data_IF_658263513727
#
_entry.id   IF_658263513727
#
_cell.length_a   1.000
_cell.length_b   1.000
_cell.length_c   1.000
_cell.angle_alpha   90.00
_cell.angle_beta   90.00
_cell.angle_gamma   90.00
#
_symmetry.space_group_name_H-M   'P 1'
#
loop_
_entity.id
_entity.type
_entity.pdbx_description
1 polymer ?
#
# COMPACT_ATOMS: atom_id res chain seq x y z
N UNK A 1 22.32 -57.16 9.36
CA UNK A 1 22.18 -56.08 8.47
C UNK A 1 23.28 -54.82 8.53
N UNK A 2 23.06 -54.43 10.27
CA UNK A 2 23.65 -53.06 10.26
C UNK A 2 25.62 -53.55 10.56
N UNK A 3 25.69 -54.70 11.21
CA UNK A 3 27.34 -55.31 10.71
C UNK A 3 27.94 -55.36 9.63
N UNK A 4 27.02 -55.46 8.56
CA UNK A 4 27.75 -56.09 6.93
C UNK A 4 28.11 -54.31 6.51
N UNK A 5 27.29 -53.21 6.85
CA UNK A 5 27.29 -51.71 6.94
C UNK A 5 28.67 -51.25 7.28
N UNK A 6 28.39 -51.93 8.41
CA UNK A 6 29.92 -51.24 9.29
C UNK A 6 30.98 -51.69 8.50
N UNK A 7 31.18 -53.45 8.90
CA UNK A 7 32.50 -53.72 8.07
C UNK A 7 33.27 -53.17 6.57
N UNK A 8 32.02 -52.19 5.93
CA UNK A 8 32.38 -52.31 4.36
C UNK A 8 32.51 -50.67 4.68
N UNK A 9 31.65 -50.20 5.70
CA UNK A 9 32.69 -48.59 5.53
C UNK A 9 34.17 -48.23 6.29
N UNK A 10 34.07 -49.34 7.34
CA UNK A 10 35.54 -49.15 7.68
C UNK A 10 36.63 -49.37 6.55
N UNK A 11 36.74 -50.26 6.47
CA UNK A 11 37.54 -50.87 5.38
C UNK A 11 38.20 -50.33 3.90
N UNK A 12 37.30 -49.25 3.73
CA UNK A 12 36.88 -48.75 2.27
C UNK A 12 36.73 -47.29 2.30
N UNK A 13 37.47 -46.41 2.24
CA UNK A 13 37.59 -44.93 2.50
C UNK A 13 36.83 -44.82 0.88
N UNK A 14 36.39 -44.80 0.21
CA UNK A 14 36.20 -45.00 -1.10
C UNK A 14 34.80 -45.58 -1.07
N UNK A 15 33.92 -45.96 -0.32
CA UNK A 15 32.59 -46.63 -0.17
C UNK A 15 32.23 -45.88 1.20
N UNK A 16 32.63 -45.23 1.85
CA UNK A 16 32.16 -44.24 2.67
C UNK A 16 31.99 -42.74 1.92
N UNK A 17 32.92 -42.26 1.32
CA UNK A 17 32.55 -41.17 0.22
C UNK A 17 31.39 -41.02 -0.52
N UNK A 18 31.58 -42.24 -1.51
CA UNK A 18 29.97 -42.43 -1.86
C UNK A 18 29.16 -42.53 -1.25
N UNK A 19 28.53 -43.04 -0.03
CA UNK A 19 27.78 -43.28 0.14
C UNK A 19 27.16 -41.78 0.71
N UNK A 20 28.42 -40.84 1.42
CA UNK A 20 27.99 -39.57 1.96
C UNK A 20 27.53 -38.85 0.42
N UNK A 21 28.13 -39.02 -0.81
CA UNK A 21 28.26 -38.28 -1.85
C UNK A 21 26.26 -38.38 -2.34
N UNK A 22 26.01 -39.41 -1.93
CA UNK A 22 24.62 -39.78 -2.67
C UNK A 22 23.51 -39.26 -1.71
N UNK A 23 24.12 -39.73 -0.18
CA UNK A 23 23.51 -38.84 0.91
C UNK A 23 23.06 -36.80 0.81
N UNK A 24 24.61 -36.62 0.05
CA UNK A 24 24.63 -34.78 0.37
C UNK A 24 23.81 -34.92 -1.31
N UNK A 25 23.56 -35.49 -1.89
CA UNK A 25 23.26 -35.23 -3.49
C UNK A 25 21.87 -35.37 -3.22
N UNK A 26 21.29 -36.57 -2.55
CA UNK A 26 19.73 -35.90 -2.21
C UNK A 26 19.29 -35.38 -1.22
N UNK A 27 20.19 -34.69 -0.52
CA UNK A 27 19.70 -33.71 0.42
C UNK A 27 19.54 -32.40 -0.47
N UNK A 28 20.65 -32.09 -1.41
CA UNK A 28 20.48 -30.77 -2.30
C UNK A 28 19.52 -31.19 -3.11
N UNK A 29 18.84 -32.48 -3.25
CA UNK A 29 17.64 -32.82 -4.28
C UNK A 29 16.28 -32.07 -3.92
N UNK A 30 16.54 -32.91 -2.77
CA UNK A 30 14.68 -32.46 -1.90
C UNK A 30 15.07 -30.88 -1.27
N UNK A 31 15.84 -30.71 -0.99
CA UNK A 31 16.14 -29.11 -0.31
C UNK A 31 15.65 -28.35 -1.22
N UNK A 32 16.50 -28.60 -2.93
CA UNK A 32 16.21 -27.81 -4.02
C UNK A 32 15.09 -28.32 -4.65
N UNK A 33 14.17 -29.36 -4.57
CA UNK A 33 12.52 -29.93 -4.97
C UNK A 33 12.26 -29.48 -4.06
N UNK A 34 11.85 -28.73 -2.79
CA UNK A 34 11.11 -28.36 -1.92
C UNK A 34 11.56 -26.94 -1.77
N UNK A 35 12.41 -26.30 -1.71
CA UNK A 35 12.69 -25.05 -2.04
C UNK A 35 12.40 -24.11 -3.06
N UNK A 36 11.78 -25.06 -4.36
CA UNK A 36 11.39 -24.02 -5.76
C UNK A 36 10.07 -24.05 -5.06
N UNK A 37 9.36 -23.31 -4.12
CA UNK A 37 8.25 -22.60 -4.64
C UNK A 37 7.63 -21.97 -5.77
N UNK A 38 7.11 -22.51 -6.64
CA UNK A 38 7.06 -22.00 -8.08
C UNK A 38 6.95 -20.50 -7.51
N UNK A 39 7.29 -19.38 -8.63
CA UNK A 39 7.08 -18.26 -8.90
C UNK A 39 5.47 -18.11 -9.56
N UNK A 40 4.77 -17.32 -8.28
CA UNK A 40 2.99 -17.52 -8.72
C UNK A 40 2.27 -18.02 -8.60
N UNK A 41 2.60 -19.41 -7.53
CA UNK A 41 1.47 -19.97 -6.93
C UNK A 41 0.29 -19.13 -5.46
N UNK A 42 1.18 -18.16 -5.26
CA UNK A 42 0.36 -17.27 -4.23
C UNK A 42 0.04 -15.87 -4.81
N UNK A 43 0.15 -15.78 -5.91
CA UNK A 43 0.06 -14.42 -7.02
C UNK A 43 -1.17 -14.16 -6.74
N UNK A 44 -2.18 -12.98 -6.46
CA UNK A 44 -3.22 -12.84 -7.18
C UNK A 44 -3.61 -11.78 -8.04
N UNK A 45 -2.71 -11.02 -7.52
CA UNK A 45 -2.64 -9.50 -8.38
C UNK A 45 -1.11 -9.48 -9.51
N UNK A 46 -0.93 -8.99 -10.46
CA UNK A 46 0.09 -8.59 -10.88
C UNK A 46 -0.15 -7.38 -11.81
N UNK A 47 0.69 -6.45 -11.38
CA UNK A 47 0.72 -5.22 -11.43
C UNK A 47 2.22 -4.93 -12.28
N UNK A 48 2.13 -4.51 -13.79
CA UNK A 48 3.30 -4.34 -14.78
C UNK A 48 4.12 -5.88 -13.86
N UNK A 49 5.35 -5.44 -13.33
CA UNK A 49 6.50 -6.47 -13.03
C UNK A 49 6.50 -6.90 -11.35
N UNK A 50 4.98 -5.80 -10.83
CA UNK A 50 4.62 -6.10 -9.22
C UNK A 50 4.02 -7.41 -8.84
N UNK A 51 4.53 -8.04 -8.14
CA UNK A 51 3.42 -8.93 -7.41
C UNK A 51 2.46 -8.80 -6.42
N UNK A 52 1.14 -9.27 -5.81
CA UNK A 52 0.62 -8.83 -5.20
C UNK A 52 0.31 -10.30 -4.43
N UNK A 53 0.70 -10.78 -3.47
CA UNK A 53 0.31 -12.09 -2.90
C UNK A 53 -1.08 -12.28 -2.53
N UNK A 54 -1.52 -13.38 -2.31
CA UNK A 54 -3.17 -13.75 -1.53
C UNK A 54 -2.78 -13.37 -0.10
N UNK A 55 -2.13 -13.45 0.34
CA UNK A 55 -1.54 -13.13 2.15
C UNK A 55 -1.57 -11.51 2.09
N UNK A 56 -1.10 -10.82 1.27
CA UNK A 56 -1.46 -9.10 1.53
C UNK A 56 -2.32 -8.58 1.09
N UNK A 57 -3.34 -9.54 0.11
CA UNK A 57 -4.74 -8.94 -0.31
C UNK A 57 -5.44 -9.13 1.10
N UNK A 58 -6.10 -10.75 1.42
CA UNK A 58 -6.40 -11.07 2.68
C UNK A 58 -6.03 -10.11 3.78
N UNK A 59 -4.91 -9.60 4.24
CA UNK A 59 -5.13 -8.79 5.52
C UNK A 59 -5.56 -7.41 5.08
N UNK A 60 -5.25 -6.94 3.59
CA UNK A 60 -6.28 -5.75 3.26
C UNK A 60 -7.70 -5.88 3.27
N UNK A 61 -7.94 -7.14 3.05
CA UNK A 61 -9.41 -7.45 2.90
C UNK A 61 -10.03 -7.57 4.25
N UNK A 62 -9.61 -7.87 5.53
CA UNK A 62 -9.85 -8.10 6.43
C UNK A 62 -9.49 -6.77 7.17
N UNK A 63 -8.35 -5.86 7.02
CA UNK A 63 -8.37 -4.31 7.38
C UNK A 63 -10.03 -3.70 6.46
N UNK A 64 -10.41 -3.85 5.94
CA UNK A 64 -11.15 -3.00 5.23
C UNK A 64 -12.82 -4.00 5.91
N UNK A 65 -12.94 -4.93 5.73
CA UNK A 65 -13.91 -5.89 6.70
C UNK A 65 -13.98 -5.01 7.72
N UNK A 66 -12.90 -5.24 8.65
CA UNK A 66 -13.03 -4.38 9.94
C UNK A 66 -13.59 -2.92 10.13
N UNK A 67 -12.62 -2.20 9.23
CA UNK A 67 -12.96 -0.58 9.02
C UNK A 67 -14.58 -0.69 9.19
N UNK A 68 -15.44 -1.47 7.92
CA UNK A 68 -16.56 -1.34 7.51
C UNK A 68 -17.59 -2.04 9.14
N UNK A 69 -16.98 -2.63 9.47
CA UNK A 69 -17.67 -3.60 10.44
C UNK A 69 -17.82 -2.32 11.46
N UNK A 70 -16.34 -1.74 11.95
CA UNK A 70 -17.13 -0.45 13.28
C UNK A 70 -17.87 0.76 13.00
N UNK A 71 -17.29 0.95 11.33
CA UNK A 71 -18.72 2.05 10.68
C UNK A 71 -19.92 2.00 11.11
N UNK A 72 -20.31 0.85 10.19
CA UNK A 72 -21.63 0.02 10.02
C UNK A 72 -22.53 -0.50 11.36
N UNK A 73 -21.64 -1.01 12.23
CA UNK A 73 -21.69 -2.14 13.12
C UNK A 73 -22.93 -2.50 13.07
N UNK A 74 -23.97 -3.07 13.46
CA UNK A 74 -24.72 -4.06 13.44
C UNK A 74 -25.50 -4.06 12.27
N UNK A 75 -25.97 -2.68 11.38
CA UNK A 75 -26.26 -2.81 9.71
C UNK A 75 -24.94 -3.64 8.83
N UNK A 76 -23.77 -4.09 9.21
CA UNK A 76 -22.71 -4.69 8.40
C UNK A 76 -22.94 -6.29 8.15
N UNK A 77 -23.65 -6.30 7.14
CA UNK A 77 -23.78 -8.00 6.87
C UNK A 77 -22.99 -8.35 5.78
N UNK A 78 -23.55 -9.76 5.03
CA UNK A 78 -22.34 -10.35 4.11
C UNK A 78 -23.33 -9.45 2.81
N UNK A 79 -24.57 -9.28 2.65
CA UNK A 79 -25.15 -8.50 1.89
C UNK A 79 -24.66 -6.93 1.28
N UNK A 80 -24.40 -6.35 2.80
CA UNK A 80 -23.75 -5.31 2.31
C UNK A 80 -22.49 -5.22 1.91
N UNK A 81 -21.63 -6.58 2.41
CA UNK A 81 -20.34 -6.59 1.63
C UNK A 81 -20.31 -6.77 0.12
N UNK A 82 -21.26 -7.27 -0.49
CA UNK A 82 -21.63 -7.59 -1.78
C UNK A 82 -21.81 -6.46 -1.97
N UNK A 83 -22.95 -5.85 -2.43
CA UNK A 83 -23.35 -4.47 -2.78
C UNK A 83 -22.41 -3.32 -2.61
N UNK A 84 -21.55 -3.39 -1.58
CA UNK A 84 -20.18 -2.23 -1.84
C UNK A 84 -19.55 -2.70 -2.43
N UNK A 85 -19.30 -4.14 -2.55
CA UNK A 85 -18.17 -4.41 -3.87
C UNK A 85 -16.61 -3.82 -3.11
N UNK A 86 -16.73 -4.80 -1.85
CA UNK A 86 -15.55 -4.56 -0.73
C UNK A 86 -14.36 -5.27 -1.66
N UNK A 87 -14.53 -6.75 -2.19
CA UNK A 87 -13.36 -7.28 -2.64
C UNK A 87 -12.37 -6.62 -3.75
N UNK A 88 -13.32 -6.01 -4.64
CA UNK A 88 -13.31 -4.69 -5.62
C UNK A 88 -12.28 -3.92 -5.60
N UNK A 89 -13.18 -3.19 -4.62
CA UNK A 89 -12.33 -2.05 -3.93
C UNK A 89 -10.76 -2.47 -3.62
N UNK A 90 -11.01 -3.42 -2.44
CA UNK A 90 -9.65 -3.88 -2.48
C UNK A 90 -8.66 -4.14 -3.39
N UNK A 91 -8.66 -4.80 -4.42
CA UNK A 91 -8.08 -5.04 -5.63
C UNK A 91 -7.55 -3.59 -5.82
N UNK A 92 -8.77 -2.82 -6.41
CA UNK A 92 -8.65 -1.74 -6.83
C UNK A 92 -7.52 -0.84 -6.20
N UNK A 93 -7.48 -0.60 -4.63
CA UNK A 93 -6.57 -0.05 -3.98
C UNK A 93 -5.30 -0.56 -4.23
N UNK A 94 -4.93 -1.68 -3.87
CA UNK A 94 -3.93 -2.78 -3.97
C UNK A 94 -3.15 -1.96 -4.91
N UNK A 95 -3.78 -2.40 -6.37
CA UNK A 95 -3.20 -1.90 -7.97
C UNK A 95 -3.27 -0.34 -7.73
N UNK A 96 -3.30 0.50 -7.19
CA UNK A 96 -3.52 1.75 -7.15
C UNK A 96 -2.30 2.18 -6.46
N UNK A 97 -1.95 1.44 -5.37
CA UNK A 97 -0.62 1.59 -4.29
C UNK A 97 0.13 1.24 -5.55
N UNK A 98 0.34 -0.28 -5.68
CA UNK A 98 1.70 -0.55 -6.99
C UNK A 98 1.97 0.39 -8.07
N UNK A 99 0.94 0.93 -8.43
CA UNK A 99 1.09 2.23 -9.35
C UNK A 99 1.58 3.23 -9.08
N UNK A 100 1.41 3.80 -7.59
CA UNK A 100 1.89 5.11 -7.36
C UNK A 100 3.80 4.79 -6.60
N UNK A 101 3.61 3.70 -6.26
CA UNK A 101 5.08 3.20 -5.43
C UNK A 101 6.05 3.00 -6.77
N UNK A 102 5.43 2.15 -7.98
CA UNK A 102 6.04 2.06 -9.13
C UNK A 102 6.73 3.75 -9.96
N UNK A 103 5.39 4.58 -10.10
CA UNK A 103 5.72 5.75 -10.70
C UNK A 103 6.27 6.56 -9.85
N UNK A 104 6.65 6.66 -8.50
CA UNK A 104 7.38 7.12 -7.34
C UNK A 104 8.74 6.59 -7.46
N UNK A 105 9.51 5.52 -7.62
CA UNK A 105 10.69 4.42 -8.16
C UNK A 105 11.18 5.06 -9.35
N UNK A 106 10.21 5.07 -10.29
CA UNK A 106 10.58 6.61 -11.35
C UNK A 106 11.17 7.84 -11.27
N UNK A 107 10.61 8.94 -10.44
CA UNK A 107 10.82 9.78 -9.95
C UNK A 107 11.82 9.80 -9.50
N UNK A 108 12.50 9.19 -9.10
CA UNK A 108 13.48 8.85 -7.92
C UNK A 108 13.10 8.90 -6.88
N UNK A 109 11.79 9.28 -6.21
CA UNK A 109 11.03 9.55 -5.01
C UNK A 109 11.95 8.73 -4.20
N UNK A 110 12.62 9.22 -2.47
CA UNK A 110 13.06 8.66 -1.68
C UNK A 110 12.52 8.89 -0.58
N UNK A 111 12.35 8.01 0.40
CA UNK A 111 12.38 8.18 2.01
C UNK A 111 13.52 8.32 3.31
N UNK A 112 13.93 9.34 3.41
CA UNK A 112 15.26 8.64 4.44
C UNK A 112 14.40 8.21 5.85
N UNK A 113 15.54 7.92 6.45
CA UNK A 113 15.07 7.17 7.96
C UNK A 113 14.69 8.16 8.56
N UNK A 114 15.26 9.53 9.01
CA UNK A 114 14.57 10.10 9.41
C UNK A 114 13.38 10.95 9.40
N UNK A 115 12.92 10.90 7.72
CA UNK A 115 11.42 11.19 7.39
C UNK A 115 10.92 10.14 7.84
N UNK A 116 10.92 9.15 8.00
CA UNK A 116 9.89 7.77 8.64
C UNK A 116 10.08 7.85 9.98
N UNK A 117 10.93 8.19 10.80
CA UNK A 117 10.99 8.35 12.26
C UNK A 117 10.09 9.47 12.81
N UNK A 118 10.09 10.70 11.59
CA UNK A 118 9.37 11.88 12.19
C UNK A 118 8.07 11.73 12.23
N UNK A 119 7.80 10.92 10.99
CA UNK A 119 6.30 10.58 10.97
C UNK A 119 5.80 10.27 11.46
N UNK A 120 6.38 8.31 12.11
CA UNK A 120 5.82 7.37 13.07
C UNK A 120 5.89 8.29 14.77
N UNK A 121 6.85 9.35 14.81
CA UNK A 121 6.41 9.92 16.12
C UNK A 121 5.25 11.09 16.07
N UNK A 122 4.99 11.71 15.34
CA UNK A 122 4.14 12.28 15.10
C UNK A 122 2.47 11.81 15.12
N UNK A 123 2.60 10.30 14.73
CA UNK A 123 1.27 9.21 14.91
C UNK A 123 0.80 9.39 16.54
N UNK A 124 -0.23 10.45 16.86
CA UNK A 124 -1.41 10.32 18.05
C UNK A 124 -1.28 9.37 18.57
N UNK A 125 -1.59 7.82 17.77
CA UNK A 125 -2.16 6.76 18.45
C UNK A 125 -1.12 6.22 19.62
N UNK A 126 0.23 6.91 19.21
CA UNK A 126 1.64 6.30 19.81
C UNK A 126 1.97 7.34 21.03
N UNK A 127 1.22 8.12 21.24
CA UNK A 127 1.45 9.54 22.24
C UNK A 127 0.55 8.98 23.41
N UNK A 128 1.40 9.25 24.88
CA UNK A 128 1.36 9.37 25.96
C UNK A 128 1.48 10.30 26.36
N UNK A 129 -0.01 10.82 27.35
CA UNK A 129 0.50 12.36 27.87
C UNK A 129 0.80 13.47 26.62
N UNK A 130 0.35 13.33 25.40
CA UNK A 130 0.84 14.57 24.11
C UNK A 130 2.32 13.75 23.75
N UNK A 131 3.19 13.01 24.09
CA UNK A 131 4.58 12.74 23.49
C UNK A 131 4.43 11.09 23.13
N UNK A 132 5.37 10.84 22.33
CA UNK A 132 5.35 9.59 21.77
C UNK A 132 6.42 8.58 22.82
N UNK A 133 5.56 7.63 22.61
CA UNK A 133 6.20 6.58 23.52
C UNK A 133 6.23 5.53 23.15
N UNK A 134 7.46 4.72 23.09
CA UNK A 134 8.13 3.79 22.93
C UNK A 134 7.37 2.18 22.87
N UNK A 135 6.64 2.33 24.65
CA UNK A 135 6.39 1.20 24.81
C UNK A 135 4.42 1.22 24.27
N UNK A 136 4.17 2.14 24.43
CA UNK A 136 2.55 1.82 23.83
C UNK A 136 3.35 1.78 22.11
N UNK A 137 4.15 2.34 21.61
CA UNK A 137 4.42 2.04 19.87
C UNK A 137 4.86 0.43 20.10
N UNK A 138 5.19 -0.11 20.85
CA UNK A 138 5.93 -1.51 20.82
C UNK A 138 4.53 -2.62 20.79
N UNK A 139 3.68 -2.06 21.90
CA UNK A 139 2.57 -2.83 22.55
C UNK A 139 1.76 -3.00 21.46
N UNK A 140 1.15 -1.35 20.49
CA UNK A 140 0.20 -2.04 19.79
C UNK A 140 0.77 -2.41 18.24
N UNK A 141 1.60 -2.49 18.22
CA UNK A 141 2.36 -3.41 16.93
C UNK A 141 1.94 -4.45 17.68
N UNK A 142 2.66 -5.57 18.63
CA UNK A 142 2.57 -6.83 19.06
C UNK A 142 1.15 -7.03 18.99
N UNK A 143 0.23 -6.48 19.43
CA UNK A 143 -1.57 -6.49 19.65
C UNK A 143 -1.93 -6.82 18.38
N UNK A 144 -1.41 -5.71 17.21
CA UNK A 144 -2.05 -6.13 15.50
C UNK A 144 -0.69 -6.86 15.04
N UNK A 145 -0.10 -8.10 15.92
CA UNK A 145 0.76 -9.14 15.18
C UNK A 145 1.64 -8.45 14.23
N UNK A 146 2.06 -7.23 14.11
CA UNK A 146 3.05 -6.26 13.24
C UNK A 146 3.96 -6.65 14.43
N UNK A 147 5.33 -6.71 12.98
CA UNK A 147 6.76 -6.31 13.53
C UNK A 147 6.80 -4.92 13.28
N UNK A 148 7.62 -4.39 13.93
CA UNK A 148 8.34 -2.92 13.50
C UNK A 148 9.34 -2.73 12.41
N UNK A 149 9.79 -3.38 11.94
CA UNK A 149 10.33 -3.96 10.17
C UNK A 149 9.43 -3.68 9.42
N UNK A 150 8.05 -4.69 9.66
CA UNK A 150 6.63 -4.60 9.01
C UNK A 150 6.04 -3.52 8.53
N UNK A 151 5.26 -3.26 9.87
CA UNK A 151 4.97 -1.87 9.99
C UNK A 151 5.91 -0.10 9.35
N UNK A 152 6.96 -0.28 10.11
CA UNK A 152 8.14 0.60 9.41
C UNK A 152 8.16 0.70 7.45
N UNK A 153 8.10 -0.57 7.54
CA UNK A 153 8.19 -0.79 5.35
C UNK A 153 6.97 0.10 4.90
N UNK A 154 5.87 -0.42 5.58
CA UNK A 154 4.58 -0.02 5.18
C UNK A 154 4.75 1.15 5.26
N UNK A 155 4.79 1.85 6.66
CA UNK A 155 4.82 3.32 6.83
C UNK A 155 5.61 4.24 5.50
N UNK A 156 6.78 3.30 5.00
CA UNK A 156 7.88 3.68 3.91
C UNK A 156 6.94 4.13 2.74
N UNK A 157 6.35 2.77 2.30
CA UNK A 157 5.74 3.09 1.31
C UNK A 157 4.82 4.31 0.65
N UNK A 158 3.53 4.39 2.58
CA UNK A 158 2.63 5.70 2.36
C UNK A 158 3.43 6.82 1.89
N UNK A 159 4.47 7.05 2.70
CA UNK A 159 5.31 8.59 2.70
C UNK A 159 5.83 8.48 1.09
N UNK A 160 6.17 7.60 0.19
CA UNK A 160 6.33 7.10 -0.69
C UNK A 160 5.29 8.16 -1.80
N UNK A 161 4.15 7.29 -1.67
CA UNK A 161 3.10 7.72 -2.14
C UNK A 161 2.51 8.90 -1.99
N UNK A 162 2.26 9.58 -0.73
CA UNK A 162 1.72 11.03 -0.37
C UNK A 162 3.12 11.93 -1.28
N UNK A 163 4.28 11.54 -1.42
CA UNK A 163 5.14 12.77 -1.89
C UNK A 163 4.71 12.68 -3.22
N UNK A 164 4.63 11.47 -3.96
CA UNK A 164 4.71 11.05 -5.75
C UNK A 164 3.03 12.47 -5.87
N UNK A 165 2.27 11.95 -5.15
CA UNK A 165 1.02 12.59 -5.36
C UNK A 165 1.48 13.91 -4.72
N UNK A 166 1.86 14.09 -4.00
CA UNK A 166 1.90 15.87 -3.34
C UNK A 166 2.89 16.55 -4.99
N UNK A 167 3.37 16.22 -5.63
CA UNK A 167 3.98 16.52 -6.69
C UNK A 167 2.95 17.10 -7.40
N UNK A 168 2.15 16.31 -8.11
CA UNK A 168 0.58 16.32 -8.58
C UNK A 168 0.17 17.73 -8.12
N UNK A 169 -0.33 17.58 -6.90
CA UNK A 169 -0.66 18.31 -6.51
C UNK A 169 -0.35 20.12 -6.46
N UNK A 170 0.87 19.74 -5.87
CA UNK A 170 1.61 21.44 -6.12
C UNK A 170 1.68 21.75 -7.57
N UNK A 171 1.47 21.13 -8.34
CA UNK A 171 1.73 21.85 -9.97
C UNK A 171 0.36 22.56 -10.06
N UNK A 172 -0.75 22.29 -9.48
CA UNK A 172 -2.17 22.77 -9.37
C UNK A 172 -2.42 24.25 -8.72
N UNK A 173 -2.59 25.01 -9.29
CA UNK A 173 -2.92 26.26 -9.11
C UNK A 173 -4.45 26.93 -9.27
N UNK A 174 -4.87 27.88 -8.56
CA UNK A 174 -5.80 28.71 -9.16
C UNK A 174 -5.92 29.66 -9.14
N UNK A 175 -6.16 30.80 -9.90
CA UNK A 175 -6.33 32.13 -10.07
C UNK A 175 -7.50 32.94 -9.42
N UNK A 176 -7.54 33.85 -8.90
CA UNK A 176 -8.72 34.89 -8.11
C UNK A 176 -9.67 34.92 -9.51
N UNK A 177 -9.48 35.31 -10.94
CA UNK A 177 -10.18 34.71 -12.33
C UNK A 177 -11.14 33.76 -11.94
N UNK A 178 -10.62 33.14 -12.16
CA UNK A 178 -10.95 31.26 -12.43
C UNK A 178 -11.89 30.88 -10.79
N UNK A 179 -11.60 31.71 -9.76
CA UNK A 179 -12.53 31.77 -8.64
C UNK A 179 -13.95 32.39 -9.19
N UNK A 180 -13.79 33.57 -9.44
CA UNK A 180 -14.96 34.31 -9.99
C UNK A 180 -16.08 33.52 -10.86
N UNK A 181 -15.05 33.20 -11.89
CA UNK A 181 -15.57 32.60 -12.88
C UNK A 181 -16.60 31.50 -12.27
N UNK A 182 -16.05 30.30 -11.60
CA UNK A 182 -16.69 28.96 -10.91
C UNK A 182 -17.75 29.68 -9.91
N UNK A 183 -17.63 30.65 -9.31
CA UNK A 183 -18.75 31.44 -8.43
C UNK A 183 -19.01 32.25 -8.79
N UNK A 184 -19.73 32.72 -9.47
CA UNK A 184 -20.10 34.21 -9.91
C UNK A 184 -21.05 35.15 -8.64
N UNK A 185 -20.68 36.05 -8.68
CA UNK A 185 -21.68 36.89 -7.78
C UNK A 185 -22.89 36.99 -8.00
N UNK A 186 -23.58 36.83 -7.48
CA UNK A 186 -25.70 36.98 -7.58
C UNK A 186 -25.78 38.71 -7.34
N UNK A 187 -25.81 39.52 -8.62
CA UNK A 187 -25.71 40.35 -8.71
C UNK A 187 -27.17 41.06 -8.79
N UNK A 188 -28.13 40.52 -8.20
CA UNK A 188 -29.73 40.71 -8.28
C UNK A 188 -29.70 42.65 -7.73
N UNK A 189 -30.16 43.04 -9.17
CA UNK A 189 -30.20 44.79 -9.08
C UNK A 189 -29.41 45.47 -9.85
N UNK A 190 -30.39 46.22 -10.63
CA UNK A 190 -29.19 46.96 -11.92
C UNK A 190 -28.78 48.24 -11.33
N UNK A 191 -27.57 47.93 -10.65
CA UNK A 191 -26.66 49.02 -10.69
C UNK A 191 -25.09 48.62 -11.13
N UNK A 192 -23.94 48.99 -12.10
CA UNK A 192 -22.68 48.38 -12.13
C UNK A 192 -22.27 49.00 -10.34
N UNK A 193 -22.15 48.30 -9.84
CA UNK A 193 -21.49 48.60 -8.19
C UNK A 193 -20.72 47.22 -8.82
N UNK A 194 -19.16 47.62 -9.43
CA UNK A 194 -18.32 46.51 -8.75
C UNK A 194 -18.18 46.13 -7.50
N UNK A 195 -18.69 45.27 -7.16
CA UNK A 195 -18.94 44.28 -5.61
C UNK A 195 -17.83 43.47 -5.53
N UNK A 196 -16.87 44.08 -5.15
CA UNK A 196 -15.61 42.95 -4.87
C UNK A 196 -15.88 42.13 -3.80
N UNK A 197 -15.69 40.72 -3.80
CA UNK A 197 -15.81 39.71 -3.29
C UNK A 197 -14.98 40.23 -1.83
N UNK A 198 -15.44 40.18 -0.93
CA UNK A 198 -14.63 40.29 0.57
C UNK A 198 -13.32 39.12 0.47
N UNK A 199 -12.28 39.71 1.39
CA UNK A 199 -11.14 38.80 1.15
C UNK A 199 -10.78 37.45 2.11
N UNK A 200 -11.43 37.50 2.72
CA UNK A 200 -11.70 36.26 3.50
C UNK A 200 -12.46 34.99 2.46
N UNK A 201 -13.84 35.70 2.02
CA UNK A 201 -14.70 34.53 0.92
C UNK A 201 -13.89 34.35 -0.31
N UNK A 202 -13.28 35.32 -0.94
CA UNK A 202 -11.95 34.85 -2.08
C UNK A 202 -11.28 33.79 -1.41
N UNK A 203 -10.52 34.27 -0.41
CA UNK A 203 -9.43 32.84 0.24
C UNK A 203 -10.04 31.80 0.39
N UNK A 204 -11.22 31.35 1.17
CA UNK A 204 -11.79 30.59 1.09
C UNK A 204 -12.44 29.58 -0.10
N UNK A 205 -12.95 30.50 -1.21
CA UNK A 205 -12.96 29.67 -2.29
C UNK A 205 -12.41 29.13 -3.25
N UNK A 206 -11.07 30.40 -3.04
CA UNK A 206 -9.94 29.60 -3.98
C UNK A 206 -9.45 28.29 -3.48
N UNK A 207 -9.59 28.04 -1.57
CA UNK A 207 -8.31 26.95 -1.18
C UNK A 207 -9.64 25.53 -1.42
N UNK A 208 -10.54 25.67 -1.89
CA UNK A 208 -11.77 24.78 -1.64
C UNK A 208 -12.00 24.43 -3.43
N UNK A 209 -11.87 25.29 -4.12
CA UNK A 209 -11.38 25.05 -5.75
C UNK A 209 -10.17 24.67 -6.13
N UNK A 210 -9.35 25.05 -5.28
CA UNK A 210 -7.57 24.26 -5.51
C UNK A 210 -7.67 22.76 -4.78
N UNK A 211 -8.17 22.81 -3.96
CA UNK A 211 -8.93 21.36 -3.59
C UNK A 211 -9.19 20.60 -4.15
N UNK A 212 -10.26 20.69 -4.87
CA UNK A 212 -11.17 20.09 -5.78
C UNK A 212 -10.13 19.78 -7.13
N UNK A 213 -9.53 20.76 -7.61
CA UNK A 213 -8.51 20.58 -8.60
C UNK A 213 -7.44 19.99 -8.32
N UNK A 214 -6.97 19.60 -7.39
CA UNK A 214 -5.90 18.95 -6.60
C UNK A 214 -6.16 17.69 -6.84
N UNK A 215 -7.30 17.24 -6.47
CA UNK A 215 -7.97 15.73 -6.15
C UNK A 215 -8.01 15.29 -8.10
N UNK A 216 -8.90 16.28 -8.81
CA UNK A 216 -9.31 16.31 -9.97
C UNK A 216 -7.90 15.29 -10.61
N UNK A 217 -6.84 16.32 -10.92
CA UNK A 217 -5.63 15.70 -11.30
C UNK A 217 -5.07 14.86 -10.57
N UNK A 218 -5.06 14.33 -9.55
CA UNK A 218 -4.61 13.04 -8.82
C UNK A 218 -5.13 12.35 -9.86
N UNK A 219 -6.70 12.02 -9.58
CA UNK A 219 -7.61 11.12 -9.48
C UNK A 219 -7.46 10.58 -11.26
N UNK A 220 -7.05 11.83 -12.25
CA UNK A 220 -6.82 11.90 -13.30
C UNK A 220 -5.52 11.43 -14.01
N UNK A 221 -4.11 11.06 -13.29
CA UNK A 221 -3.35 11.22 -13.07
C UNK A 221 -2.93 9.20 -13.18
N UNK A 222 -3.73 8.85 -11.75
CA UNK A 222 -4.13 7.73 -11.40
C UNK A 222 -5.08 6.69 -12.40
N UNK A 223 -5.98 7.29 -12.99
CA UNK A 223 -6.45 6.94 -14.03
C UNK A 223 -5.68 6.48 -15.12
N UNK A 224 -4.89 7.29 -15.79
CA UNK A 224 -3.69 7.68 -16.91
C UNK A 224 -2.48 6.47 -16.49
N UNK A 225 -2.50 6.04 -15.36
CA UNK A 225 -1.34 4.98 -15.03
C UNK A 225 -2.34 3.84 -15.25
N UNK A 226 -3.43 3.59 -14.37
CA UNK A 226 -3.89 2.72 -14.68
C UNK A 226 -4.86 1.75 -16.35
N UNK A 227 -4.84 2.85 -17.06
CA UNK A 227 -5.15 2.64 -18.36
C UNK A 227 -3.80 2.28 -19.47
N UNK A 228 -2.61 2.51 -18.74
CA UNK A 228 -1.21 2.10 -19.58
C UNK A 228 -0.46 0.76 -18.55
N UNK A 229 -1.09 0.70 -17.58
CA UNK A 229 -0.76 -0.59 -16.88
C UNK A 229 -1.42 -2.11 -17.44
N UNK A 230 -0.37 -2.82 -17.43
CA UNK A 230 -0.93 -4.69 -17.54
C UNK A 230 -0.95 -5.31 -16.26
N UNK A 231 -2.34 -5.29 -15.78
CA UNK A 231 -3.25 -6.08 -14.99
C UNK A 231 -3.62 -7.52 -14.63
N UNK A 232 -3.11 -8.20 -14.11
CA UNK A 232 -3.79 -9.17 -14.31
C UNK A 232 -4.01 -9.91 -12.79
N UNK A 233 -5.62 -10.40 -12.79
CA UNK A 233 -5.97 -11.11 -11.16
C UNK A 233 -6.22 -12.42 -11.71
N UNK A 234 -5.43 -13.01 -11.16
CA UNK A 234 -5.78 -14.71 -10.61
C UNK A 234 -7.46 -14.73 -9.50
N UNK A 235 -8.52 -14.88 -10.56
CA UNK A 235 -9.41 -14.95 -9.80
C UNK A 235 -9.99 -16.36 -9.32
N UNK A 236 -9.08 -17.67 -8.87
CA UNK A 236 -9.28 -18.59 -8.51
C UNK A 236 -8.44 -18.63 -7.17
N UNK A 237 -7.42 -17.22 -6.83
CA UNK A 237 -7.65 -17.49 -5.38
C UNK A 237 -8.00 -16.28 -4.44
N UNK A 238 -9.11 -16.09 -4.86
CA UNK A 238 -10.03 -14.85 -4.77
C UNK A 238 -10.94 -15.24 -3.41
#
# INVERSE_FOLDING_TARGET
MLKIVRELAVDNPLVLKIIMGVIALTFVITMGWWGIQRPGQNVVITVNKHEIEVQEYRRSYNQAIDYYRELYKDQFNAEMIEKMKVRDKVMEDLVARELWIEKAGELGIRVSDEELRDSIIKMKIFHKDGVFNRTLYDRLLASNRLTTQGFEGSQRKEIIIEKAKRIIKDSVSVSDEEVNDTFPLNITGSKEVSVQRPIEEMQRLKKFLQFQKQEKAVNAYAAAMRGQAKINVNKELL
#
